data_IF_953955211014
#
_entry.id   IF_953955211014
#
_cell.length_a   1.000
_cell.length_b   1.000
_cell.length_c   1.000
_cell.angle_alpha   90.00
_cell.angle_beta   90.00
_cell.angle_gamma   90.00
#
_symmetry.space_group_name_H-M   'P 1'
#
loop_
_entity.id
_entity.type
_entity.pdbx_description
1 polymer ?
#
# COMPACT_ATOMS: atom_id res chain seq x y z
N UNK A 1 46.27 -46.20 -9.63
CA UNK A 1 46.38 -45.29 -8.17
C UNK A 1 45.46 -43.98 -9.06
N UNK A 2 44.45 -42.74 -8.63
CA UNK A 2 44.27 -42.28 -8.93
C UNK A 2 44.73 -40.78 -8.71
N UNK A 3 44.76 -40.42 -10.24
CA UNK A 3 45.29 -38.84 -10.23
C UNK A 3 43.55 -38.10 -11.24
N UNK A 4 42.90 -38.08 -10.23
CA UNK A 4 41.36 -37.30 -10.16
C UNK A 4 41.44 -36.20 -9.99
N UNK A 5 41.62 -34.78 -10.94
CA UNK A 5 41.58 -33.75 -10.30
C UNK A 5 40.13 -32.76 -9.69
N UNK A 6 40.74 -32.75 -8.49
CA UNK A 6 39.72 -31.62 -7.66
C UNK A 6 39.71 -30.19 -8.03
N UNK A 7 38.85 -29.81 -9.38
CA UNK A 7 38.98 -28.82 -9.89
C UNK A 7 37.16 -28.46 -9.88
N UNK A 8 36.56 -27.52 -8.91
CA UNK A 8 36.00 -26.62 -8.47
C UNK A 8 34.35 -27.16 -9.51
N UNK A 9 33.62 -27.86 -8.95
CA UNK A 9 32.48 -27.46 -8.28
C UNK A 9 31.74 -26.57 -7.32
N UNK A 10 32.18 -25.31 -7.90
CA UNK A 10 31.39 -24.14 -6.68
C UNK A 10 29.65 -24.06 -7.72
N UNK A 11 29.24 -25.04 -7.52
CA UNK A 11 27.23 -25.29 -7.88
C UNK A 11 27.11 -23.80 -7.00
N UNK A 12 27.36 -22.44 -7.57
CA UNK A 12 26.32 -21.40 -7.16
C UNK A 12 25.25 -21.93 -7.12
N UNK A 13 24.54 -22.05 -5.72
CA UNK A 13 23.05 -22.88 -5.97
C UNK A 13 22.39 -21.10 -6.61
N UNK A 14 21.58 -21.45 -7.63
CA UNK A 14 20.79 -20.58 -7.86
C UNK A 14 19.52 -20.15 -6.65
N UNK A 15 19.90 -19.19 -6.12
CA UNK A 15 18.48 -19.51 -4.65
C UNK A 15 17.91 -18.61 -5.51
N UNK A 16 16.13 -18.79 -5.79
CA UNK A 16 14.92 -18.02 -6.11
C UNK A 16 14.34 -17.98 -4.49
N UNK A 17 13.55 -16.45 -4.63
CA UNK A 17 13.14 -15.98 -3.20
C UNK A 17 11.92 -15.62 -4.18
N UNK A 18 11.08 -16.01 -3.30
CA UNK A 18 9.38 -15.41 -4.05
C UNK A 18 8.73 -14.18 -2.42
N UNK A 19 9.05 -13.26 -3.08
CA UNK A 19 8.50 -12.63 -1.92
C UNK A 19 7.08 -11.96 -2.63
N UNK A 20 6.15 -12.13 -1.05
CA UNK A 20 4.61 -11.89 -1.63
C UNK A 20 3.81 -11.01 -0.32
N UNK A 21 3.44 -10.16 -1.06
CA UNK A 21 2.60 -8.98 -0.21
C UNK A 21 1.13 -9.23 -0.53
N UNK A 22 0.20 -9.43 0.93
CA UNK A 22 -0.78 -9.62 0.98
C UNK A 22 -1.90 -8.29 2.27
N UNK A 23 -3.02 -8.58 1.41
CA UNK A 23 -3.45 -7.43 2.33
C UNK A 23 -5.15 -7.56 2.38
N UNK A 24 -5.76 -7.88 3.66
CA UNK A 24 -7.33 -7.72 3.55
C UNK A 24 -8.35 -7.12 4.38
N UNK A 25 -7.96 -6.13 4.35
CA UNK A 25 -8.83 -5.03 5.19
C UNK A 25 -10.31 -5.16 5.33
N UNK A 26 -10.91 -6.05 6.40
CA UNK A 26 -11.73 -6.19 7.04
C UNK A 26 -12.34 -4.94 7.76
N UNK A 27 -13.31 -4.40 8.08
CA UNK A 27 -14.14 -3.50 9.24
C UNK A 27 -14.13 -4.19 10.61
N UNK A 28 -14.16 -5.11 11.00
CA UNK A 28 -14.41 -5.78 12.05
C UNK A 28 -12.52 -5.95 12.34
N UNK A 29 -12.05 -6.15 11.97
CA UNK A 29 -10.68 -6.53 12.15
C UNK A 29 -9.74 -4.86 12.59
N UNK A 30 -10.42 -3.65 12.23
CA UNK A 30 -9.74 -2.98 12.83
C UNK A 30 -10.41 -2.21 14.12
N UNK A 31 -11.78 -2.63 14.53
CA UNK A 31 -12.45 -2.11 15.45
C UNK A 31 -11.70 -3.49 16.70
N UNK A 32 -11.05 -4.33 16.49
CA UNK A 32 -10.84 -5.28 17.23
C UNK A 32 -9.56 -5.07 17.86
N UNK A 33 -8.68 -4.71 17.01
CA UNK A 33 -7.55 -4.15 17.37
C UNK A 33 -7.47 -3.11 18.41
N UNK A 34 -8.20 -1.78 18.15
CA UNK A 34 -9.10 -0.32 18.77
C UNK A 34 -8.66 -1.27 20.08
N UNK A 35 -9.78 -2.04 20.48
CA UNK A 35 -10.06 -2.58 22.12
C UNK A 35 -8.80 -3.45 22.52
N UNK A 36 -8.12 -3.81 21.96
CA UNK A 36 -6.55 -4.67 22.38
C UNK A 36 -5.85 -3.12 23.20
N UNK A 37 -5.69 -2.05 22.52
CA UNK A 37 -4.84 -0.68 22.66
C UNK A 37 -5.51 -0.34 24.02
N UNK A 38 -6.76 -0.20 24.03
CA UNK A 38 -7.22 -0.21 25.65
C UNK A 38 -6.37 -0.09 26.84
N UNK A 39 -5.91 -1.69 26.68
CA UNK A 39 -5.70 -2.47 27.54
C UNK A 39 -3.96 -1.94 27.81
N UNK A 40 -3.06 -1.60 27.07
CA UNK A 40 -1.88 -1.34 27.30
C UNK A 40 -1.57 0.50 27.27
N UNK A 41 -2.52 1.00 27.30
CA UNK A 41 -2.58 2.57 27.45
C UNK A 41 -2.10 3.06 28.67
N UNK A 42 -2.05 2.66 29.84
CA UNK A 42 -1.22 2.66 31.19
C UNK A 42 -0.06 2.87 31.28
N UNK A 43 0.75 1.63 30.64
CA UNK A 43 2.03 1.94 30.17
C UNK A 43 2.58 2.89 28.94
N UNK A 44 1.96 2.75 27.80
CA UNK A 44 2.01 3.75 26.90
C UNK A 44 2.16 5.33 27.17
N UNK A 45 1.07 5.35 28.06
CA UNK A 45 0.79 6.72 28.68
C UNK A 45 2.38 7.20 29.35
N UNK A 46 2.96 6.91 29.21
CA UNK A 46 4.19 7.04 29.96
C UNK A 46 5.60 7.60 29.14
N UNK A 47 5.46 7.12 28.07
CA UNK A 47 6.21 7.71 26.90
C UNK A 47 6.01 8.35 25.78
N UNK A 48 6.36 9.35 25.17
CA UNK A 48 5.66 9.94 24.52
C UNK A 48 5.53 9.19 23.30
N UNK A 49 6.65 9.06 22.70
CA UNK A 49 6.86 8.08 21.47
C UNK A 49 5.94 6.81 21.19
N UNK A 50 5.66 6.20 22.19
CA UNK A 50 4.72 4.87 22.14
C UNK A 50 3.10 5.51 22.25
N UNK A 51 2.98 6.45 23.06
CA UNK A 51 1.66 7.44 22.78
C UNK A 51 1.62 8.02 21.51
N UNK A 52 2.67 8.39 21.02
CA UNK A 52 2.53 8.55 18.61
C UNK A 52 2.39 7.29 17.99
N UNK A 53 2.84 6.41 18.39
CA UNK A 53 2.15 4.99 18.09
C UNK A 53 0.77 5.15 17.44
N UNK A 54 0.27 5.69 18.45
CA UNK A 54 -1.53 4.95 18.89
C UNK A 54 -2.17 6.18 17.89
N UNK A 55 -1.47 7.13 17.70
CA UNK A 55 -2.44 8.18 16.89
C UNK A 55 -2.75 7.83 15.16
N UNK A 56 -4.14 8.10 15.05
CA UNK A 56 -4.29 7.27 14.07
C UNK A 56 -3.56 8.43 12.85
N UNK A 57 -3.45 7.02 11.50
CA UNK A 57 -2.80 8.05 10.37
C UNK A 57 -3.21 9.42 9.92
N UNK A 58 -4.68 9.56 9.40
CA UNK A 58 -4.71 10.89 9.59
C UNK A 58 -5.09 12.21 10.21
N UNK A 59 -5.23 11.94 11.27
CA UNK A 59 -4.46 12.43 12.29
C UNK A 59 -2.93 13.23 11.99
N UNK A 60 -2.11 12.51 12.18
CA UNK A 60 -0.43 12.80 11.21
C UNK A 60 -0.36 13.25 10.06
N UNK A 61 -1.39 13.43 9.02
CA UNK A 61 -1.40 13.89 7.76
C UNK A 61 -1.64 15.21 7.73
N UNK A 62 -2.90 15.66 8.53
CA UNK A 62 -3.31 16.78 9.27
C UNK A 62 -1.98 17.44 10.16
N UNK A 63 -1.42 16.77 10.94
CA UNK A 63 0.10 17.39 11.42
C UNK A 63 0.96 17.98 10.64
N UNK A 64 1.05 17.27 9.74
CA UNK A 64 1.92 17.35 8.14
C UNK A 64 1.75 18.23 7.31
N UNK A 65 0.40 18.30 6.86
CA UNK A 65 0.11 19.80 6.30
C UNK A 65 -0.47 21.07 6.98
N UNK A 66 -0.40 20.68 8.19
CA UNK A 66 -0.50 22.54 8.68
C UNK A 66 1.13 22.60 9.16
N UNK A 67 2.14 21.82 9.44
CA UNK A 67 3.31 21.83 9.89
C UNK A 67 4.56 22.62 8.34
N UNK A 68 3.78 22.06 7.61
CA UNK A 68 4.20 22.36 6.05
C UNK A 68 3.41 23.63 5.56
N UNK A 69 2.81 24.08 5.50
CA UNK A 69 1.68 24.76 4.81
C UNK A 69 0.76 24.23 3.70
N UNK A 70 0.67 23.05 3.85
CA UNK A 70 0.19 22.05 2.62
C UNK A 70 -1.34 22.55 2.56
N UNK A 71 -1.39 23.27 1.77
CA UNK A 71 -2.90 23.96 1.31
C UNK A 71 -4.15 22.75 1.44
N UNK A 72 -5.62 23.00 1.60
CA UNK A 72 -6.30 21.84 1.23
C UNK A 72 -6.68 21.71 -0.78
N UNK A 73 -6.42 23.06 -1.53
CA UNK A 73 -6.15 22.79 -2.88
C UNK A 73 -5.50 22.36 -3.24
N UNK A 74 -4.21 22.27 -2.39
CA UNK A 74 -2.83 21.42 -3.15
C UNK A 74 -3.40 19.66 -2.99
N UNK A 75 -3.69 19.65 -2.17
CA UNK A 75 -3.72 18.18 -1.84
C UNK A 75 -5.76 17.83 -2.60
N UNK A 76 -6.32 18.11 -2.96
CA UNK A 76 -7.26 17.92 -3.86
C UNK A 76 -6.76 17.98 -5.22
N UNK A 77 -6.18 19.14 -5.58
CA UNK A 77 -5.30 19.04 -7.10
C UNK A 77 -4.52 17.63 -7.02
N UNK A 78 -4.03 17.11 -5.96
CA UNK A 78 -2.85 15.85 -6.02
C UNK A 78 -3.65 14.05 -6.31
N UNK A 79 -4.66 14.68 -5.57
CA UNK A 79 -5.85 13.77 -5.55
C UNK A 79 -6.71 13.36 -7.25
N UNK A 80 -7.01 14.49 -7.94
CA UNK A 80 -7.56 14.55 -8.92
C UNK A 80 -6.66 14.33 -10.31
N UNK A 81 -5.72 14.62 -10.03
CA UNK A 81 -4.59 14.14 -10.53
C UNK A 81 -4.01 12.56 -10.59
N UNK A 82 -4.09 12.07 -9.43
CA UNK A 82 -3.88 10.96 -9.24
C UNK A 82 -5.02 10.40 -10.03
N UNK A 83 -6.36 10.49 -9.91
CA UNK A 83 -7.42 9.78 -10.69
C UNK A 83 -7.11 9.54 -12.21
N UNK A 84 -6.39 11.11 -12.45
CA UNK A 84 -6.99 11.17 -14.15
C UNK A 84 -5.72 10.23 -14.44
N UNK A 85 -4.14 10.22 -13.58
CA UNK A 85 -3.05 9.90 -14.65
C UNK A 85 -3.31 7.69 -14.28
N UNK A 86 -4.65 7.64 -13.21
CA UNK A 86 -5.06 5.72 -13.42
C UNK A 86 -6.07 6.12 -13.88
N UNK A 87 -6.69 6.26 -14.70
CA UNK A 87 -7.83 6.45 -15.65
C UNK A 87 -7.19 6.10 -16.97
N UNK A 88 -6.45 7.36 -17.42
CA UNK A 88 -5.42 7.26 -18.78
C UNK A 88 -5.03 5.61 -19.03
N UNK A 89 -3.90 5.38 -17.82
CA UNK A 89 -3.05 4.07 -17.52
C UNK A 89 -4.17 3.20 -17.85
N UNK A 90 -5.74 2.85 -17.08
CA UNK A 90 -6.32 2.03 -17.12
C UNK A 90 -7.00 2.10 -19.14
N UNK A 91 -7.52 3.13 -19.07
CA UNK A 91 -7.80 3.42 -20.36
C UNK A 91 -6.41 2.84 -21.94
N UNK A 92 -5.78 3.22 -21.51
CA UNK A 92 -4.13 2.73 -22.46
C UNK A 92 -3.88 1.25 -22.25
N UNK A 93 -4.45 0.38 -21.05
CA UNK A 93 -4.36 -1.02 -20.98
C UNK A 93 -3.00 -1.38 -20.30
N UNK A 94 -2.20 -0.07 -19.69
CA UNK A 94 -1.13 -0.40 -19.18
C UNK A 94 -0.89 -1.04 -18.06
N UNK A 95 -2.15 -2.01 -17.32
CA UNK A 95 -2.17 -2.30 -15.89
C UNK A 95 -2.47 -3.81 -16.37
N UNK A 96 -2.28 -4.11 -17.61
CA UNK A 96 -2.72 -5.38 -18.01
C UNK A 96 -1.61 -6.40 -18.00
N UNK A 97 -0.81 -5.65 -18.00
CA UNK A 97 0.38 -6.55 -18.37
C UNK A 97 0.89 -6.89 -16.41
N UNK A 98 0.37 -6.33 -15.63
CA UNK A 98 1.09 -6.78 -13.98
C UNK A 98 -0.65 -6.75 -13.59
N UNK A 99 -1.50 -6.98 -13.93
CA UNK A 99 -2.67 -7.37 -13.38
C UNK A 99 -3.22 -8.59 -13.59
N UNK A 100 -3.13 -9.81 -12.60
CA UNK A 100 -3.53 -11.36 -13.01
C UNK A 100 -5.14 -11.09 -12.83
N UNK A 101 -5.71 -11.67 -13.26
CA UNK A 101 -7.26 -11.72 -13.45
C UNK A 101 -7.85 -12.48 -12.14
N UNK A 102 -8.46 -12.37 -11.18
CA UNK A 102 -9.33 -13.14 -10.01
C UNK A 102 -10.38 -13.30 -10.11
N UNK A 103 -10.90 -14.50 -10.28
CA UNK A 103 -12.48 -14.93 -10.24
C UNK A 103 -12.91 -15.48 -9.02
N UNK A 104 -13.75 -14.50 -8.29
CA UNK A 104 -14.02 -14.61 -7.17
C UNK A 104 -15.87 -14.52 -7.06
N UNK A 105 -16.58 -13.95 -5.81
CA UNK A 105 -17.65 -14.09 -5.81
C UNK A 105 -18.07 -12.95 -4.91
N UNK A 106 -18.91 -11.66 -5.89
CA UNK A 106 -19.09 -10.95 -4.70
C UNK A 106 -21.03 -11.09 -4.06
N UNK A 107 -20.94 -10.76 -2.61
CA UNK A 107 -22.08 -10.96 -2.43
C UNK A 107 -22.61 -9.44 -2.10
N UNK A 108 -23.94 -9.58 -2.85
CA UNK A 108 -24.77 -8.35 -2.82
C UNK A 108 -25.09 -8.16 -1.14
N UNK A 109 -24.96 -6.66 -0.59
CA UNK A 109 -25.27 -6.38 0.85
C UNK A 109 -26.87 -6.61 1.10
N UNK A 110 -27.50 -6.20 -0.01
CA UNK A 110 -28.83 -6.40 0.00
C UNK A 110 -30.01 -7.48 -0.39
N UNK A 111 -29.39 -8.10 -1.39
CA UNK A 111 -29.94 -9.56 -1.30
C UNK A 111 -29.51 -10.67 -1.02
N UNK A 112 -28.26 -10.66 -0.58
CA UNK A 112 -27.63 -11.66 -0.08
C UNK A 112 -26.84 -12.44 -1.04
N UNK A 113 -27.53 -12.57 -2.58
CA UNK A 113 -27.04 -12.93 -3.78
C UNK A 113 -25.51 -13.27 -4.11
N UNK A 114 -24.68 -14.21 -4.21
CA UNK A 114 -23.57 -14.86 -4.79
C UNK A 114 -23.44 -14.42 -6.49
N UNK A 115 -22.67 -13.38 -6.88
CA UNK A 115 -22.52 -13.28 -8.11
C UNK A 115 -21.01 -13.76 -8.50
N UNK A 116 -20.86 -14.65 -9.32
CA UNK A 116 -19.45 -14.91 -9.74
C UNK A 116 -18.76 -13.54 -10.84
N UNK A 117 -18.12 -12.83 -10.26
CA UNK A 117 -17.34 -12.08 -11.45
C UNK A 117 -15.86 -12.51 -11.45
N UNK A 118 -14.91 -11.93 -12.42
CA UNK A 118 -14.00 -11.88 -12.65
C UNK A 118 -13.37 -10.95 -12.24
N UNK A 119 -12.46 -10.42 -11.80
CA UNK A 119 -12.11 -9.04 -11.62
C UNK A 119 -10.75 -8.92 -12.56
N UNK A 120 -10.49 -7.37 -13.01
CA UNK A 120 -9.11 -7.87 -13.67
C UNK A 120 -8.97 -6.42 -13.83
N UNK A 121 -9.51 -5.43 -13.19
CA UNK A 121 -9.02 -3.95 -12.89
C UNK A 121 -9.53 -3.29 -12.14
N UNK A 122 -8.85 -1.57 -11.70
CA UNK A 122 -9.06 -1.26 -10.53
C UNK A 122 -10.54 -0.82 -9.91
N UNK A 123 -11.49 -0.77 -9.11
CA UNK A 123 -12.80 -0.49 -8.85
C UNK A 123 -12.71 0.54 -8.41
N UNK A 124 -11.27 1.24 -7.79
CA UNK A 124 -10.68 2.41 -7.03
C UNK A 124 -10.79 3.88 -7.55
N UNK A 125 -11.04 3.39 -8.93
CA UNK A 125 -10.68 4.79 -10.20
C UNK A 125 -11.85 5.54 -10.09
N UNK A 126 -12.11 6.68 -10.18
CA UNK A 126 -13.10 7.72 -10.38
C UNK A 126 -12.34 8.86 -11.48
N UNK A 127 -12.90 8.24 -12.83
CA UNK A 127 -12.35 9.28 -13.83
C UNK A 127 -12.82 11.01 -13.74
N UNK A 128 -14.14 10.95 -12.93
CA UNK A 128 -15.15 12.05 -13.42
C UNK A 128 -14.69 13.03 -11.76
N UNK A 129 -13.41 12.50 -11.06
CA UNK A 129 -13.24 13.47 -9.99
C UNK A 129 -12.41 15.01 -10.21
N UNK A 130 -13.18 16.07 -9.60
CA UNK A 130 -12.81 17.23 -10.31
C UNK A 130 -12.71 18.06 -8.52
N UNK A 131 -12.10 19.17 -8.71
CA UNK A 131 -11.78 19.85 -7.63
C UNK A 131 -13.18 20.42 -6.77
N UNK A 132 -14.09 20.93 -7.83
CA UNK A 132 -15.19 21.18 -7.09
C UNK A 132 -16.54 20.40 -6.23
N UNK A 133 -15.98 19.22 -6.39
CA UNK A 133 -16.66 18.09 -5.81
C UNK A 133 -16.04 17.32 -4.57
N UNK A 134 -14.51 16.89 -4.49
CA UNK A 134 -13.57 17.04 -3.40
C UNK A 134 -13.31 18.48 -2.64
N UNK A 135 -14.28 19.74 -2.79
CA UNK A 135 -14.26 20.59 -2.09
C UNK A 135 -15.03 20.93 -0.98
N UNK A 136 -16.42 19.88 -1.64
CA UNK A 136 -17.40 19.59 -0.74
C UNK A 136 -17.83 18.69 0.19
N UNK A 137 -16.11 17.91 0.00
CA UNK A 137 -16.36 16.54 0.89
C UNK A 137 -15.97 17.31 2.55
N UNK A 138 -17.17 17.03 3.80
CA UNK A 138 -16.77 17.12 4.40
C UNK A 138 -15.12 16.53 5.09
N UNK A 139 -14.06 17.21 6.31
CA UNK A 139 -13.12 16.86 6.56
C UNK A 139 -13.52 14.90 7.90
N UNK A 140 -12.28 14.40 7.17
CA UNK A 140 -12.86 12.99 8.03
C UNK A 140 -12.05 12.42 9.05
N UNK A 141 -11.29 13.48 9.89
CA UNK A 141 -10.49 13.09 11.50
C UNK A 141 -10.90 14.97 12.16
N UNK A 142 -10.71 15.84 11.94
CA UNK A 142 -10.92 16.97 12.15
C UNK A 142 -12.03 17.83 11.76
N UNK A 143 -13.11 18.24 12.42
CA UNK A 143 -13.73 19.11 12.26
C UNK A 143 -13.34 20.65 11.62
N UNK A 144 -11.82 21.02 11.65
CA UNK A 144 -11.30 21.85 10.71
C UNK A 144 -9.97 21.16 10.04
N UNK A 145 -10.20 19.84 9.65
CA UNK A 145 -8.82 19.37 9.07
C UNK A 145 -9.04 19.44 7.44
N UNK A 146 -8.09 20.03 6.81
CA UNK A 146 -7.82 19.53 5.32
C UNK A 146 -7.91 18.21 5.15
N UNK A 147 -7.51 17.02 5.44
CA UNK A 147 -7.87 15.72 4.81
C UNK A 147 -9.50 15.16 4.94
N UNK A 148 -9.52 14.54 3.90
CA UNK A 148 -11.15 14.36 3.61
C UNK A 148 -11.36 13.07 2.77
N UNK A 149 -12.14 12.63 2.63
CA UNK A 149 -12.45 11.13 1.98
C UNK A 149 -11.74 11.08 0.31
N UNK A 150 -12.06 12.08 0.05
CA UNK A 150 -11.35 12.29 -1.77
C UNK A 150 -9.93 12.82 -1.85
N UNK A 151 -9.28 13.18 -0.87
CA UNK A 151 -7.63 13.37 -0.55
C UNK A 151 -6.67 12.23 -0.31
N UNK A 152 -7.28 11.16 0.66
CA UNK A 152 -6.63 10.43 1.42
C UNK A 152 -6.99 8.85 0.16
N UNK A 153 -5.91 8.00 0.86
CA UNK A 153 -5.91 6.52 0.04
C UNK A 153 -6.89 6.11 0.67
N UNK A 154 -7.92 5.18 -0.43
CA UNK A 154 -9.05 4.43 -0.60
C UNK A 154 -9.02 3.41 0.52
N UNK A 155 -9.22 3.05 1.33
CA UNK A 155 -9.35 1.75 1.96
C UNK A 155 -9.99 0.39 0.81
N UNK A 156 -8.83 -0.30 0.19
CA UNK A 156 -9.54 -1.44 -0.57
C UNK A 156 -10.17 -2.63 0.27
N UNK A 157 -11.31 -1.82 0.79
CA UNK A 157 -11.99 -2.85 1.38
C UNK A 157 -12.85 -4.30 0.60
N UNK A 158 -13.36 -4.09 -0.88
CA UNK A 158 -13.81 -4.68 -1.76
C UNK A 158 -13.38 -6.15 -2.02
N UNK A 159 -11.99 -6.30 -2.21
CA UNK A 159 -11.77 -6.93 -3.13
C UNK A 159 -10.08 -7.39 -2.48
N UNK A 160 -9.47 -8.61 -2.50
CA UNK A 160 -8.36 -9.11 -2.27
C UNK A 160 -7.05 -8.26 -3.04
N UNK A 161 -6.43 -7.36 -2.60
CA UNK A 161 -5.06 -7.17 -2.68
C UNK A 161 -4.23 -8.31 -2.51
N UNK A 162 -3.09 -8.42 -3.70
CA UNK A 162 -1.66 -9.49 -3.54
C UNK A 162 -0.89 -9.39 -4.79
N UNK A 163 0.29 -8.94 -4.05
CA UNK A 163 1.37 -9.08 -4.88
C UNK A 163 2.44 -9.79 -4.77
N UNK A 164 2.78 -10.37 -6.02
CA UNK A 164 4.14 -11.47 -6.06
C UNK A 164 5.33 -10.61 -6.51
N UNK A 165 6.34 -10.72 -6.35
CA UNK A 165 7.95 -10.68 -7.06
C UNK A 165 9.18 -12.08 -6.74
N UNK A 166 9.31 -12.35 -7.93
CA UNK A 166 10.92 -13.73 -7.87
C UNK A 166 11.84 -12.98 -7.64
N UNK A 167 12.49 -13.15 -6.96
CA UNK A 167 14.02 -12.45 -7.00
C UNK A 167 15.24 -13.97 -7.17
N UNK A 168 15.65 -12.97 -8.48
CA UNK A 168 16.90 -14.65 -8.22
C UNK A 168 18.42 -13.92 -8.28
N UNK A 169 18.47 -14.39 -7.40
CA UNK A 169 20.25 -14.28 -6.95
C UNK A 169 21.09 -14.99 -8.30
N UNK A 170 20.98 -14.11 -9.73
CA UNK A 170 21.36 -14.67 -10.91
C UNK A 170 23.15 -14.16 -10.96
N UNK A 171 24.62 -14.51 -10.79
CA UNK A 171 25.56 -13.83 -11.17
C UNK A 171 25.39 -13.90 -12.97
N UNK A 172 25.23 -12.98 -13.09
CA UNK A 172 25.37 -12.85 -14.74
C UNK A 172 25.11 -13.90 -15.60
N UNK A 173 24.85 -15.24 -15.71
CA UNK A 173 24.47 -16.07 -17.10
C UNK A 173 23.72 -17.28 -16.31
N UNK A 174 22.86 -16.76 -14.64
CA UNK A 174 22.23 -18.44 -14.76
C UNK A 174 20.39 -17.79 -15.03
N UNK A 175 20.01 -16.85 -15.45
CA UNK A 175 18.61 -16.37 -15.68
C UNK A 175 17.97 -17.55 -16.67
N UNK A 176 18.55 -17.99 -17.31
CA UNK A 176 18.06 -18.81 -18.15
C UNK A 176 17.76 -20.87 -17.60
N UNK A 177 18.66 -20.83 -16.84
CA UNK A 177 18.86 -22.35 -15.97
C UNK A 177 17.63 -22.61 -15.12
N UNK A 178 17.02 -20.61 -14.48
CA UNK A 178 16.21 -20.89 -13.58
C UNK A 178 14.66 -20.66 -14.16
N UNK A 179 14.37 -21.07 -15.08
CA UNK A 179 13.11 -20.87 -15.86
C UNK A 179 12.46 -19.20 -16.08
N UNK A 180 13.20 -18.59 -16.05
CA UNK A 180 12.91 -17.28 -15.89
C UNK A 180 13.46 -16.55 -17.25
N UNK A 181 12.07 -16.44 -18.50
CA UNK A 181 12.17 -16.24 -19.81
C UNK A 181 12.70 -14.82 -20.09
N UNK A 182 12.92 -13.46 -19.28
CA UNK A 182 13.09 -12.23 -19.18
C UNK A 182 13.86 -11.53 -18.25
N UNK A 183 14.76 -10.60 -17.95
CA UNK A 183 14.97 -10.08 -16.99
C UNK A 183 14.33 -8.71 -16.69
N UNK A 184 13.54 -8.51 -15.78
CA UNK A 184 12.34 -7.42 -16.01
C UNK A 184 13.42 -6.35 -15.43
N UNK A 185 14.11 -6.52 -14.60
CA UNK A 185 14.62 -5.17 -13.57
C UNK A 185 15.55 -5.81 -12.31
N UNK A 186 16.38 -5.15 -12.02
CA UNK A 186 17.46 -5.23 -11.25
C UNK A 186 17.62 -4.83 -10.02
N UNK A 187 17.54 -5.59 -9.37
CA UNK A 187 17.43 -4.37 -7.49
C UNK A 187 18.60 -4.28 -6.77
N UNK A 188 18.77 -2.79 -6.85
CA UNK A 188 19.94 -2.04 -6.26
C UNK A 188 20.39 -1.79 -4.95
N UNK A 189 19.49 -1.81 -4.26
CA UNK A 189 19.22 -1.56 -2.73
C UNK A 189 18.08 -1.44 -2.03
N UNK A 190 18.28 -1.39 -1.02
CA UNK A 190 16.83 -0.60 -0.36
C UNK A 190 17.64 0.05 0.87
N UNK A 191 17.27 1.22 1.54
CA UNK A 191 17.30 1.80 2.63
C UNK A 191 16.38 2.05 3.46
N UNK A 192 16.51 1.64 4.96
CA UNK A 192 15.31 2.01 5.76
C UNK A 192 15.72 2.82 6.76
N UNK A 193 14.82 4.35 7.49
CA UNK A 193 15.49 5.30 8.30
C UNK A 193 14.31 5.58 9.31
N UNK A 194 14.31 5.67 10.69
CA UNK A 194 13.19 6.30 11.20
C UNK A 194 12.78 7.51 11.33
N UNK A 195 11.79 7.93 11.01
CA UNK A 195 11.39 9.36 11.51
C UNK A 195 10.35 9.61 12.88
N UNK A 196 10.28 10.44 12.66
CA UNK A 196 9.61 11.24 14.60
C UNK A 196 8.22 10.76 13.74
N UNK A 197 7.45 9.95 14.11
CA UNK A 197 5.77 9.93 13.98
C UNK A 197 4.55 11.03 14.30
N UNK A 198 4.93 11.78 15.18
CA UNK A 198 4.17 12.78 15.63
C UNK A 198 5.70 13.95 15.94
N UNK A 199 5.96 15.09 14.77
CA UNK A 199 6.18 16.32 14.67
C UNK A 199 5.54 17.42 15.54
N UNK A 200 5.67 17.41 16.83
CA UNK A 200 4.89 18.20 17.39
C UNK A 200 3.16 18.19 18.11
N UNK A 201 3.39 17.61 19.31
CA UNK A 201 2.09 18.06 19.91
C UNK A 201 2.54 18.65 21.30
N UNK A 202 3.49 19.98 20.89
CA UNK A 202 4.18 20.74 21.98
C UNK A 202 3.61 21.99 21.90
N UNK A 203 2.56 22.36 21.68
CA UNK A 203 2.28 24.04 20.61
C UNK A 203 0.76 23.78 21.23
N UNK A 204 -0.24 22.89 21.99
CA UNK A 204 -1.19 23.32 22.26
C UNK A 204 -0.94 23.00 24.11
N UNK A 205 -0.48 24.74 24.55
CA UNK A 205 -0.62 25.02 25.77
C UNK A 205 -2.54 25.12 26.02
#
# INVERSE_FOLDING_TARGET
MVVGGWRRQCKILAMVVMVLGFERLKREKLCRFERRLQTIAIVVNRFAQARDCLLPMGITSENVAERYGVTRQEQDQAAVTSHKRAAAATASGKFRDEIVPVSTKIVDPRTGEEKPVTISVDDGIRPNTNLTDLAKLKPAFNKNGSTTAGNKIVATSKLFGGSILDLYNASGGLLATAGADRKVLVWVGVRWGGVEKNTYINKIK
#
